data_IF_670816443693
#
_entry.id   IF_670816443693
#
_cell.length_a   1.000
_cell.length_b   1.000
_cell.length_c   1.000
_cell.angle_alpha   90.00
_cell.angle_beta   90.00
_cell.angle_gamma   90.00
#
_symmetry.space_group_name_H-M   'P 1'
#
loop_
_entity.id
_entity.type
_entity.pdbx_description
1 polymer ?
#
# COMPACT_ATOMS: atom_id res chain seq x y z
N UNK A 1 -29.05 13.24 -4.19
CA UNK A 1 -29.68 12.18 -2.86
C UNK A 1 -30.46 13.92 -2.57
N UNK A 2 -31.49 13.56 -2.36
CA UNK A 2 -32.07 14.64 -1.40
C UNK A 2 -32.61 14.35 -0.38
N UNK A 3 -32.53 15.34 0.47
CA UNK A 3 -33.67 15.19 1.68
C UNK A 3 -34.98 15.32 1.52
N UNK A 4 -35.55 14.83 2.29
CA UNK A 4 -37.11 14.69 2.79
C UNK A 4 -37.58 15.28 3.52
N UNK A 5 -38.72 16.06 3.65
CA UNK A 5 -39.46 16.38 4.80
C UNK A 5 -39.89 15.04 5.31
N UNK A 6 -40.27 15.34 7.33
CA UNK A 6 -40.61 14.23 7.56
C UNK A 6 -42.16 15.28 7.69
N UNK A 7 -42.69 14.02 7.78
CA UNK A 7 -44.41 13.97 7.81
C UNK A 7 -44.57 14.64 9.42
N UNK A 8 -45.48 15.11 9.28
CA UNK A 8 -46.22 16.12 10.74
C UNK A 8 -46.07 14.93 11.93
N UNK A 9 -45.27 15.18 13.02
CA UNK A 9 -45.11 14.20 13.81
C UNK A 9 -46.70 14.61 14.83
N UNK A 10 -46.62 13.40 15.32
CA UNK A 10 -47.90 13.87 16.60
C UNK A 10 -47.58 14.27 18.02
N UNK A 11 -48.80 15.08 18.40
CA UNK A 11 -48.17 15.94 19.34
C UNK A 11 -49.20 15.61 20.38
N UNK A 12 -48.92 15.37 21.83
CA UNK A 12 -49.65 14.73 22.95
C UNK A 12 -50.31 16.48 23.09
N UNK A 13 -51.47 16.73 23.36
CA UNK A 13 -52.41 17.87 24.11
C UNK A 13 -53.19 16.88 25.42
N UNK A 14 -52.66 17.37 26.30
CA UNK A 14 -53.18 17.11 27.64
C UNK A 14 -52.99 15.36 27.65
N UNK A 15 -54.33 14.85 27.56
CA UNK A 15 -54.49 13.41 27.11
C UNK A 15 -54.67 12.62 26.08
N UNK A 16 -54.64 13.84 25.33
CA UNK A 16 -54.84 13.09 23.48
C UNK A 16 -53.42 13.68 22.79
N UNK A 17 -52.95 12.45 22.09
CA UNK A 17 -52.58 12.01 20.39
C UNK A 17 -53.29 12.63 19.85
N UNK A 18 -52.72 13.90 18.65
CA UNK A 18 -53.56 14.67 17.86
C UNK A 18 -52.45 14.40 16.73
N UNK A 19 -52.59 14.02 15.62
CA UNK A 19 -51.62 13.70 14.24
C UNK A 19 -52.72 14.06 13.22
N UNK A 20 -51.52 15.13 12.18
CA UNK A 20 -52.19 15.57 10.85
C UNK A 20 -51.27 14.55 9.87
N UNK A 21 -52.66 13.72 9.38
CA UNK A 21 -52.35 12.62 8.34
C UNK A 21 -52.49 13.97 7.09
N UNK A 22 -51.22 13.50 6.57
CA UNK A 22 -51.13 14.39 5.08
C UNK A 22 -50.64 13.28 4.09
N UNK A 23 -51.25 13.21 2.60
CA UNK A 23 -50.35 11.97 1.86
C UNK A 23 -49.33 11.83 1.63
N UNK A 24 -49.05 10.41 1.28
CA UNK A 24 -47.76 9.79 1.29
C UNK A 24 -47.12 10.36 0.11
N UNK A 25 -46.65 11.84 -0.03
CA UNK A 25 -46.15 12.11 -1.22
C UNK A 25 -44.59 12.70 -0.65
N UNK A 26 -43.30 12.14 -1.41
CA UNK A 26 -42.49 12.52 -0.47
C UNK A 26 -42.15 14.25 -1.25
N UNK A 27 -41.79 14.80 -0.21
CA UNK A 27 -41.31 15.98 -0.46
C UNK A 27 -40.05 16.53 -0.31
N UNK A 28 -38.68 16.70 -1.44
CA UNK A 28 -37.63 16.70 -1.46
C UNK A 28 -37.35 18.57 -0.96
N UNK A 29 -36.56 18.32 0.04
CA UNK A 29 -35.60 19.57 0.84
C UNK A 29 -34.47 19.57 -0.48
N UNK A 30 -34.32 20.48 -0.90
CA UNK A 30 -32.57 21.28 -1.02
C UNK A 30 -31.65 21.07 0.11
N UNK A 31 -30.37 20.43 -0.07
CA UNK A 31 -29.16 20.72 0.99
C UNK A 31 -28.55 21.42 0.36
N UNK A 32 -28.72 22.90 1.09
CA UNK A 32 -27.31 23.94 0.43
C UNK A 32 -26.60 24.47 2.00
N UNK A 33 -25.62 23.88 1.78
CA UNK A 33 -24.17 24.23 2.64
C UNK A 33 -23.93 25.91 2.47
N UNK A 34 -23.82 26.29 3.61
CA UNK A 34 -23.18 27.67 3.70
C UNK A 34 -21.66 27.93 3.47
N UNK A 35 -21.32 27.71 2.31
CA UNK A 35 -19.86 28.43 2.24
C UNK A 35 -19.54 30.00 2.45
N UNK A 36 -18.46 30.03 3.83
CA UNK A 36 -17.73 30.82 3.22
C UNK A 36 -17.06 31.19 2.91
N UNK A 37 -17.19 31.98 1.69
CA UNK A 37 -15.79 32.44 0.81
C UNK A 37 -14.81 32.49 1.83
N UNK A 38 -13.89 31.72 1.38
CA UNK A 38 -12.15 32.35 1.47
C UNK A 38 -12.21 33.90 0.79
N UNK A 39 -12.39 34.84 1.25
CA UNK A 39 -11.65 36.14 1.00
C UNK A 39 -10.32 36.06 0.31
N UNK A 40 -9.67 36.41 -1.01
CA UNK A 40 -8.14 36.15 -1.11
C UNK A 40 -7.45 37.59 -0.47
N UNK A 41 -6.94 36.92 0.55
CA UNK A 41 -6.24 38.09 1.10
C UNK A 41 -5.34 39.16 -0.37
N UNK A 42 -5.28 39.73 -1.14
CA UNK A 42 -4.82 40.56 -2.18
C UNK A 42 -4.19 41.72 -1.09
N UNK A 43 -2.74 41.94 -0.63
CA UNK A 43 -2.32 43.09 0.11
C UNK A 43 -1.96 44.05 -0.76
N UNK A 44 -2.75 45.03 -0.19
CA UNK A 44 -1.86 46.49 -0.90
C UNK A 44 -2.58 47.41 0.71
N UNK A 45 -1.46 47.74 0.73
CA UNK A 45 -1.18 48.94 1.81
C UNK A 45 -1.77 50.30 1.62
N UNK A 46 -2.80 50.91 2.11
CA UNK A 46 -2.34 52.57 3.03
C UNK A 46 -3.24 53.27 3.42
N UNK A 47 -3.11 54.04 4.10
CA UNK A 47 -3.85 54.93 5.12
C UNK A 47 -4.59 54.63 5.97
N UNK A 48 -4.39 55.18 7.51
CA UNK A 48 -5.15 55.15 8.62
C UNK A 48 -5.03 56.90 8.75
N UNK A 49 -5.26 57.55 9.87
CA UNK A 49 -6.97 57.20 10.26
C UNK A 49 -7.73 58.48 10.29
N UNK A 50 -8.78 58.99 10.62
CA UNK A 50 -9.55 59.92 11.73
C UNK A 50 -10.53 58.95 12.46
N UNK A 51 -10.85 59.36 13.74
CA UNK A 51 -12.09 58.99 14.79
C UNK A 51 -12.84 60.43 14.88
N UNK A 52 -14.14 60.55 15.88
CA UNK A 52 -14.81 60.69 16.22
C UNK A 52 -16.09 61.41 15.21
N UNK A 53 -17.40 61.22 15.96
CA UNK A 53 -17.93 61.14 17.12
C UNK A 53 -19.52 60.56 17.55
N UNK A 54 -19.71 60.00 18.20
CA UNK A 54 -20.62 60.00 18.69
C UNK A 54 -22.31 60.78 17.96
N UNK A 55 -23.82 59.86 18.26
CA UNK A 55 -24.17 59.66 19.03
C UNK A 55 -25.73 59.04 18.78
N UNK A 56 -26.43 58.25 19.93
CA UNK A 56 -27.72 57.86 20.33
C UNK A 56 -29.23 57.85 19.43
N UNK A 57 -29.95 56.65 19.30
CA UNK A 57 -30.56 56.41 20.05
C UNK A 57 -32.16 56.37 19.07
N UNK A 58 -32.91 55.36 19.10
CA UNK A 58 -33.47 55.12 19.46
C UNK A 58 -35.02 54.69 18.23
N UNK A 59 -35.64 53.19 18.36
CA UNK A 59 -36.95 52.92 17.97
C UNK A 59 -37.87 52.51 16.82
N UNK A 60 -37.96 51.65 16.41
CA UNK A 60 -39.02 51.75 14.99
C UNK A 60 -38.69 50.21 14.60
N UNK A 61 -39.85 49.53 15.20
CA UNK A 61 -40.31 48.60 14.66
C UNK A 61 -40.84 47.94 13.25
N UNK A 62 -40.05 47.53 12.60
CA UNK A 62 -40.38 46.73 11.53
C UNK A 62 -40.26 44.94 11.21
N UNK A 63 -40.79 43.80 11.88
CA UNK A 63 -40.89 43.34 11.55
C UNK A 63 -41.51 42.32 9.41
N UNK A 64 -40.61 41.89 9.01
CA UNK A 64 -40.74 41.28 7.90
C UNK A 64 -39.24 41.35 6.74
N UNK A 65 -38.42 40.50 6.10
CA UNK A 65 -38.10 40.60 5.30
C UNK A 65 -36.64 40.70 5.15
N UNK A 66 -35.22 39.66 5.99
CA UNK A 66 -34.74 38.81 5.50
C UNK A 66 -34.36 37.82 6.56
N UNK A 67 -34.87 36.54 5.73
CA UNK A 67 -33.88 35.32 6.16
C UNK A 67 -32.88 35.43 5.28
N UNK A 68 -31.52 35.87 5.52
CA UNK A 68 -30.24 35.24 4.77
C UNK A 68 -30.27 34.28 4.72
N UNK A 69 -30.01 33.65 3.47
CA UNK A 69 -30.02 31.96 3.72
C UNK A 69 -28.81 32.16 4.48
N UNK A 70 -28.88 31.45 5.47
CA UNK A 70 -27.80 30.79 6.33
C UNK A 70 -27.63 29.48 5.75
N UNK A 71 -26.97 28.81 5.27
CA UNK A 71 -26.69 27.85 4.38
C UNK A 71 -26.46 27.13 5.46
N UNK A 72 -27.26 25.31 5.34
CA UNK A 72 -27.28 24.42 6.37
C UNK A 72 -25.40 24.50 7.48
N UNK A 73 -25.51 23.60 7.98
CA UNK A 73 -24.37 23.63 8.54
C UNK A 73 -23.50 22.16 7.99
N UNK A 74 -22.10 21.93 7.54
CA UNK A 74 -22.13 20.59 7.06
C UNK A 74 -22.27 19.60 7.83
N UNK A 75 -22.68 18.20 7.08
CA UNK A 75 -22.88 17.36 7.84
C UNK A 75 -21.69 16.47 8.08
N UNK A 76 -21.65 15.89 9.31
CA UNK A 76 -20.59 14.74 10.06
C UNK A 76 -20.82 13.78 9.89
N UNK A 77 -20.49 13.33 9.01
CA UNK A 77 -20.12 11.80 9.19
C UNK A 77 -19.09 10.84 9.75
N UNK A 78 -19.61 9.87 10.27
CA UNK A 78 -18.41 8.84 11.19
C UNK A 78 -19.02 7.37 10.67
N UNK A 79 -17.82 6.43 10.39
CA UNK A 79 -17.65 5.27 9.41
C UNK A 79 -16.58 4.61 9.98
N UNK A 80 -17.05 3.02 10.33
CA UNK A 80 -16.18 2.02 10.50
C UNK A 80 -15.87 1.29 9.04
N UNK A 81 -14.46 1.63 9.20
CA UNK A 81 -14.06 0.86 7.70
C UNK A 81 -14.36 -0.90 7.78
N UNK A 82 -13.70 -1.28 6.73
CA UNK A 82 -14.08 -2.83 6.37
C UNK A 82 -12.78 -3.26 7.28
N UNK A 83 -13.23 -4.00 8.62
CA UNK A 83 -12.25 -4.95 9.72
C UNK A 83 -11.29 -5.70 8.88
N UNK A 84 -11.47 -6.09 7.66
CA UNK A 84 -10.40 -7.09 6.55
C UNK A 84 -9.53 -6.39 5.48
N UNK A 85 -9.47 -4.95 5.47
CA UNK A 85 -8.72 -4.27 5.23
C UNK A 85 -7.97 -3.48 5.56
N UNK A 86 -6.40 -3.41 5.05
CA UNK A 86 -5.85 -2.56 6.09
C UNK A 86 -5.44 -1.27 5.23
N UNK A 87 -5.48 -0.07 6.19
CA UNK A 87 -4.83 1.32 6.08
C UNK A 87 -3.64 1.52 6.55
N UNK A 88 -2.66 2.15 5.70
CA UNK A 88 -1.53 2.26 6.20
C UNK A 88 -1.07 3.56 6.42
N UNK A 89 -2.22 4.67 6.06
CA UNK A 89 -2.32 6.16 5.99
C UNK A 89 -3.54 6.58 6.49
N UNK A 90 -3.70 8.09 6.36
CA UNK A 90 -4.87 8.54 6.37
C UNK A 90 -5.68 8.50 5.02
N UNK A 91 -6.59 7.49 5.13
CA UNK A 91 -6.80 7.42 3.67
C UNK A 91 -8.09 8.64 2.96
N UNK A 92 -8.05 8.85 1.76
CA UNK A 92 -8.14 9.80 0.93
C UNK A 92 -9.92 9.42 0.84
N UNK A 93 -10.48 10.86 0.94
CA UNK A 93 -12.32 10.33 1.07
C UNK A 93 -12.35 11.40 -0.57
N UNK A 94 -13.57 10.55 -1.35
CA UNK A 94 -13.69 11.35 -2.53
C UNK A 94 -14.77 11.45 -2.74
N UNK A 95 -15.93 12.13 -3.00
CA UNK A 95 -17.30 12.12 -3.54
C UNK A 95 -17.21 11.96 -5.05
N UNK A 96 -18.77 11.20 -5.51
CA UNK A 96 -18.89 11.19 -6.82
C UNK A 96 -19.31 12.23 -7.62
N UNK A 97 -19.19 13.27 -8.59
CA UNK A 97 -19.87 13.88 -9.35
C UNK A 97 -20.57 13.52 -10.53
N UNK A 98 -21.81 13.35 -10.13
CA UNK A 98 -22.45 12.57 -11.77
C UNK A 98 -22.57 13.66 -12.59
N UNK A 99 -22.47 14.88 -12.64
CA UNK A 99 -22.36 15.78 -13.64
C UNK A 99 -21.49 15.35 -14.51
N UNK A 100 -20.01 15.09 -13.73
CA UNK A 100 -19.28 15.01 -14.89
C UNK A 100 -18.38 13.62 -15.09
N UNK A 101 -18.85 12.46 -14.85
CA UNK A 101 -18.90 11.11 -14.14
C UNK A 101 -17.08 10.66 -13.71
N UNK A 102 -16.77 11.73 -12.31
CA UNK A 102 -15.32 11.39 -11.81
C UNK A 102 -15.59 11.83 -10.37
N UNK A 103 -14.32 11.40 -9.36
CA UNK A 103 -14.28 11.15 -8.16
C UNK A 103 -13.84 12.47 -7.80
N UNK A 104 -14.50 13.39 -6.84
CA UNK A 104 -13.65 14.61 -6.80
C UNK A 104 -13.48 14.74 -4.78
N UNK A 105 -12.08 15.53 -4.40
CA UNK A 105 -11.93 15.70 -3.66
C UNK A 105 -12.54 16.84 -2.40
N UNK A 106 -13.64 17.82 -3.31
CA UNK A 106 -13.44 19.26 -3.03
C UNK A 106 -15.44 19.25 -2.29
N UNK A 107 -15.61 19.86 -1.13
CA UNK A 107 -16.84 19.14 -0.48
C UNK A 107 -16.55 18.78 0.83
N UNK A 108 -15.43 18.27 1.07
CA UNK A 108 -15.24 17.16 2.25
C UNK A 108 -13.98 18.05 2.83
N UNK A 109 -13.89 17.91 4.80
CA UNK A 109 -13.39 18.23 5.28
C UNK A 109 -13.32 17.59 6.84
N UNK A 110 -12.27 18.15 7.61
CA UNK A 110 -12.03 17.55 8.86
C UNK A 110 -11.87 15.76 8.93
N UNK A 111 -11.16 15.45 7.53
CA UNK A 111 -10.93 13.78 7.53
C UNK A 111 -10.25 13.50 8.99
N UNK A 112 -10.48 12.54 9.26
CA UNK A 112 -9.67 12.00 10.36
C UNK A 112 -9.94 10.47 10.37
N UNK A 113 -8.96 9.59 10.52
CA UNK A 113 -8.59 8.56 10.88
C UNK A 113 -8.14 8.01 12.18
N UNK A 114 -8.91 7.03 12.89
CA UNK A 114 -8.61 6.53 14.18
C UNK A 114 -7.93 5.03 13.81
N UNK A 115 -6.85 4.42 13.51
CA UNK A 115 -6.35 3.14 13.47
C UNK A 115 -6.87 2.36 14.43
N UNK A 116 -6.41 2.55 15.40
CA UNK A 116 -7.12 1.76 16.89
C UNK A 116 -8.16 1.22 16.43
N UNK A 117 -9.24 2.06 16.86
CA UNK A 117 -10.65 1.77 16.52
C UNK A 117 -11.71 1.71 14.73
N UNK A 118 -10.53 1.48 13.60
CA UNK A 118 -10.78 1.60 12.46
C UNK A 118 -12.04 2.71 11.95
N UNK A 119 -12.10 3.69 12.70
CA UNK A 119 -12.80 4.87 12.42
C UNK A 119 -12.71 5.89 11.76
N UNK A 120 -13.66 6.21 10.54
CA UNK A 120 -13.02 7.34 9.52
C UNK A 120 -13.78 8.59 9.95
N UNK A 121 -13.56 9.33 10.43
CA UNK A 121 -15.00 10.51 10.69
C UNK A 121 -14.31 11.82 9.47
N UNK A 122 -15.35 12.44 9.01
CA UNK A 122 -14.83 13.77 8.32
C UNK A 122 -16.60 14.07 7.95
N UNK A 123 -16.15 15.61 7.13
CA UNK A 123 -17.71 16.63 7.45
C UNK A 123 -17.99 16.46 5.46
N UNK A 124 -19.12 16.62 5.26
CA UNK A 124 -19.28 17.06 4.11
C UNK A 124 -20.23 17.84 4.11
N UNK A 125 -20.09 19.05 2.88
CA UNK A 125 -21.25 19.81 2.20
C UNK A 125 -21.88 19.45 1.82
N UNK A 126 -22.43 18.14 0.70
CA UNK A 126 -23.17 17.77 -0.13
C UNK A 126 -23.84 16.04 -0.08
N UNK A 127 -24.76 15.84 -0.32
CA UNK A 127 -24.91 14.49 -0.64
C UNK A 127 -24.33 13.62 -1.47
N UNK A 128 -23.58 12.81 -1.96
CA UNK A 128 -23.23 11.85 -3.27
C UNK A 128 -22.24 10.69 -2.42
N UNK A 129 -22.92 9.48 -3.31
CA UNK A 129 -21.76 8.20 -3.24
C UNK A 129 -19.96 8.82 -2.86
N UNK A 130 -19.64 7.92 -1.77
CA UNK A 130 -18.53 8.45 -0.76
C UNK A 130 -17.66 6.91 -1.11
N UNK A 131 -16.25 7.39 -2.21
CA UNK A 131 -15.44 6.40 -2.01
C UNK A 131 -13.90 6.75 -0.97
N UNK A 132 -13.50 5.57 -0.64
CA UNK A 132 -12.12 5.69 0.45
C UNK A 132 -11.16 5.04 -0.38
N UNK A 133 -9.87 6.03 -0.58
CA UNK A 133 -8.64 5.51 -0.86
C UNK A 133 -7.48 5.45 -0.40
N UNK A 134 -6.76 4.75 -1.21
CA UNK A 134 -5.03 4.74 -0.20
C UNK A 134 -4.46 4.79 -1.53
N UNK A 135 -2.79 5.26 -1.19
CA UNK A 135 -1.96 5.35 -2.38
C UNK A 135 -1.43 3.24 -2.73
N UNK A 136 -1.64 3.17 -3.84
CA UNK A 136 -2.01 1.91 -4.83
C UNK A 136 0.08 1.67 -4.35
N UNK A 137 1.13 2.40 -4.39
CA UNK A 137 2.14 1.95 -4.17
C UNK A 137 2.62 2.65 -3.38
N UNK A 138 2.05 2.89 -1.90
CA UNK A 138 2.60 3.18 -0.76
C UNK A 138 3.76 2.23 -0.72
N UNK A 139 3.77 1.05 -0.62
CA UNK A 139 4.68 -0.23 -0.16
C UNK A 139 5.85 -0.51 -1.18
N UNK A 140 6.30 1.01 -2.03
CA UNK A 140 7.34 0.54 -3.09
C UNK A 140 7.79 1.88 -2.97
N UNK A 141 9.08 1.76 -3.50
CA UNK A 141 10.32 0.88 -3.98
C UNK A 141 10.21 -0.23 -2.69
N UNK A 142 10.38 -1.67 -2.33
CA UNK A 142 10.68 -2.26 -0.84
C UNK A 142 12.04 -1.50 -0.06
N UNK A 143 12.13 -1.77 1.42
CA UNK A 143 13.22 -1.48 1.92
C UNK A 143 14.24 -2.63 1.87
N UNK A 144 13.91 -3.38 2.10
CA UNK A 144 14.47 -5.06 1.56
C UNK A 144 13.66 -6.63 1.45
N UNK A 145 14.36 -6.99 1.09
CA UNK A 145 13.80 -8.28 1.24
C UNK A 145 14.94 -9.77 1.22
N UNK A 146 14.16 -10.95 1.49
CA UNK A 146 14.84 -12.11 1.52
C UNK A 146 14.18 -13.40 1.37
N UNK A 147 14.56 -14.38 0.54
CA UNK A 147 14.20 -15.43 0.56
C UNK A 147 15.07 -16.58 0.82
N UNK A 148 14.62 -17.39 2.49
CA UNK A 148 15.32 -18.16 3.03
C UNK A 148 15.02 -19.97 2.88
N UNK A 149 15.37 -20.74 2.66
CA UNK A 149 15.35 -22.58 3.04
C UNK A 149 14.78 -22.31 4.04
N UNK A 150 13.33 -23.49 4.38
CA UNK A 150 12.96 -23.67 5.57
C UNK A 150 12.43 -25.08 5.56
N UNK A 151 13.28 -25.57 4.56
CA UNK A 151 13.72 -27.24 4.59
C UNK A 151 13.09 -28.05 2.98
N UNK A 152 13.56 -29.05 2.33
CA UNK A 152 12.75 -29.22 1.06
C UNK A 152 11.73 -28.91 0.39
N UNK A 153 11.31 -28.61 -0.40
CA UNK A 153 10.18 -28.17 -0.89
C UNK A 153 9.68 -26.99 0.12
N UNK A 154 10.23 -26.52 0.80
CA UNK A 154 9.72 -25.01 1.62
C UNK A 154 10.92 -23.75 1.67
N UNK A 155 10.11 -22.31 1.93
CA UNK A 155 10.97 -20.99 2.31
C UNK A 155 10.54 -20.54 2.73
N UNK A 156 10.45 -19.43 3.49
CA UNK A 156 10.04 -17.78 4.09
C UNK A 156 10.95 -16.93 2.95
N UNK A 157 10.01 -16.15 2.86
CA UNK A 157 9.66 -14.66 1.56
C UNK A 157 9.27 -13.54 2.36
N UNK A 158 10.43 -13.30 2.91
CA UNK A 158 9.98 -11.58 3.60
C UNK A 158 10.39 -10.92 2.42
N UNK A 159 9.08 -9.93 2.72
CA UNK A 159 9.81 -8.46 2.04
C UNK A 159 9.26 -7.37 3.24
N UNK A 160 10.39 -6.46 3.21
CA UNK A 160 10.18 -5.36 4.63
C UNK A 160 9.84 -3.99 3.23
N UNK A 161 8.86 -3.33 3.80
CA UNK A 161 8.31 -1.92 3.01
C UNK A 161 8.34 -1.02 3.58
N UNK A 162 7.83 -0.13 3.06
CA UNK A 162 7.35 1.16 4.12
C UNK A 162 6.15 1.12 5.49
N UNK A 163 5.25 0.67 5.01
CA UNK A 163 4.54 0.47 5.77
C UNK A 163 3.94 -0.99 6.69
N UNK A 164 4.71 -1.77 5.96
CA UNK A 164 4.51 -3.54 6.12
C UNK A 164 5.83 -4.30 6.01
N UNK A 165 6.13 -5.55 6.68
CA UNK A 165 6.58 -6.55 6.85
C UNK A 165 5.90 -7.55 6.80
N UNK A 166 6.05 -8.00 5.49
CA UNK A 166 5.10 -9.19 4.75
C UNK A 166 6.19 -10.29 4.92
N UNK A 167 5.62 -11.44 5.63
CA UNK A 167 6.51 -12.96 5.37
C UNK A 167 5.48 -14.18 4.84
N UNK A 168 5.73 -14.65 3.54
CA UNK A 168 4.75 -15.64 3.16
C UNK A 168 5.74 -16.85 2.89
N UNK A 169 5.38 -17.85 3.97
CA UNK A 169 5.58 -19.00 4.08
C UNK A 169 5.29 -19.96 2.48
N UNK A 170 6.08 -20.79 2.00
CA UNK A 170 6.10 -21.41 0.49
C UNK A 170 5.92 -23.02 1.09
N UNK A 171 5.17 -23.80 0.81
CA UNK A 171 5.68 -25.15 0.57
C UNK A 171 4.63 -25.88 -0.54
N UNK A 172 6.17 -26.67 -1.20
CA UNK A 172 5.14 -27.24 -2.58
C UNK A 172 4.50 -26.07 -3.38
N UNK A 173 3.15 -26.41 -3.57
CA UNK A 173 2.69 -25.65 -4.68
C UNK A 173 1.95 -24.34 -3.67
N UNK A 174 1.81 -24.56 -2.66
CA UNK A 174 0.99 -23.70 -1.57
C UNK A 174 1.59 -22.76 -1.04
N UNK A 175 1.38 -21.31 -0.68
CA UNK A 175 1.79 -20.53 0.15
C UNK A 175 0.73 -19.91 0.87
N UNK A 176 0.87 -19.42 2.06
CA UNK A 176 0.12 -18.41 3.40
C UNK A 176 1.45 -17.38 3.95
N UNK A 177 0.75 -16.01 4.39
CA UNK A 177 1.16 -15.33 5.33
C UNK A 177 1.45 -16.24 7.01
N UNK A 178 2.70 -16.09 6.78
CA UNK A 178 3.51 -16.83 7.92
C UNK A 178 3.73 -16.27 9.42
N UNK A 179 4.26 -15.37 9.46
CA UNK A 179 4.52 -14.50 10.38
C UNK A 179 3.87 -12.82 10.03
N UNK A 180 3.42 -12.20 11.05
CA UNK A 180 3.17 -10.49 10.93
C UNK A 180 3.14 -10.53 12.43
N UNK A 181 4.68 -10.02 12.11
CA UNK A 181 4.70 -9.51 14.09
C UNK A 181 3.20 -8.74 14.56
N UNK A 182 3.52 -8.25 15.86
CA UNK A 182 2.43 -7.87 16.55
C UNK A 182 2.20 -5.98 15.79
N UNK A 183 2.99 -5.88 14.91
CA UNK A 183 2.02 -4.81 14.25
C UNK A 183 1.23 -4.49 13.73
N UNK A 184 0.18 -5.71 13.04
CA UNK A 184 -0.74 -5.42 12.36
C UNK A 184 -1.70 -6.68 12.68
N UNK A 185 -2.62 -6.59 13.55
CA UNK A 185 -3.77 -7.73 13.55
C UNK A 185 -4.69 -7.23 12.23
N UNK A 186 -4.41 -6.28 11.02
CA UNK A 186 -4.58 -6.50 9.68
C UNK A 186 -5.15 -7.18 8.92
N UNK A 187 -3.98 -8.37 8.59
CA UNK A 187 -4.21 -9.64 8.42
C UNK A 187 -4.29 -11.05 8.74
N UNK A 188 -5.03 -11.17 10.08
CA UNK A 188 -5.43 -12.18 10.86
C UNK A 188 -6.31 -12.66 10.05
N UNK A 189 -7.30 -12.34 8.97
CA UNK A 189 -8.27 -13.45 8.50
C UNK A 189 -7.25 -14.16 7.07
N UNK A 190 -6.05 -13.51 7.11
CA UNK A 190 -5.05 -14.37 6.01
C UNK A 190 -4.01 -15.12 6.87
N UNK A 191 -3.63 -15.29 7.73
CA UNK A 191 -2.61 -15.91 8.71
C UNK A 191 -2.71 -17.10 8.25
N UNK A 192 -1.89 -18.09 7.96
CA UNK A 192 -1.98 -19.39 7.78
C UNK A 192 -2.94 -20.19 7.22
N UNK A 193 -3.31 -19.19 5.96
CA UNK A 193 -4.39 -19.73 5.74
C UNK A 193 -3.57 -20.05 4.43
N UNK A 194 -3.62 -21.43 3.66
CA UNK A 194 -2.60 -21.93 2.68
C UNK A 194 -3.11 -22.02 1.13
N UNK A 195 -3.05 -21.50 0.27
CA UNK A 195 -3.54 -21.01 -0.97
C UNK A 195 -2.48 -20.72 -2.21
N UNK A 196 -2.81 -21.07 -3.51
CA UNK A 196 -2.36 -20.91 -4.22
C UNK A 196 -1.61 -19.38 -4.47
N UNK A 197 -0.31 -19.41 -5.23
CA UNK A 197 0.04 -17.79 -5.32
C UNK A 197 -0.79 -16.84 -5.93
N UNK A 198 -1.58 -17.18 -6.72
CA UNK A 198 -2.34 -16.48 -7.32
C UNK A 198 -3.34 -15.40 -6.36
N UNK A 199 -4.00 -17.00 -5.60
CA UNK A 199 -5.36 -16.36 -4.99
C UNK A 199 -4.93 -15.35 -3.41
N UNK A 200 -3.37 -15.69 -2.97
CA UNK A 200 -2.80 -14.91 -2.15
C UNK A 200 -2.64 -13.76 -2.72
N UNK A 201 -2.04 -13.41 -3.77
CA UNK A 201 -1.79 -12.05 -4.49
C UNK A 201 -3.17 -11.26 -4.53
N UNK A 202 -4.44 -12.46 -4.88
CA UNK A 202 -5.71 -11.27 -5.22
C UNK A 202 -6.41 -11.07 -3.76
N UNK A 203 -5.87 -12.10 -2.75
CA UNK A 203 -6.83 -11.90 -1.11
C UNK A 203 -5.86 -10.40 -0.69
N UNK A 204 -3.92 -10.55 -0.66
CA UNK A 204 -3.57 -9.55 -0.48
C UNK A 204 -4.07 -8.27 -0.92
N UNK A 205 -4.15 -7.76 -1.93
CA UNK A 205 -4.56 -6.78 -2.68
C UNK A 205 -6.15 -6.22 -2.33
N UNK A 206 -6.83 -7.08 -2.13
CA UNK A 206 -8.25 -7.09 -1.99
C UNK A 206 -8.36 -6.30 -0.13
N UNK A 207 -7.16 -6.80 1.01
CA UNK A 207 -7.14 -6.41 2.09
C UNK A 207 -6.42 -5.44 1.96
N UNK A 208 -6.14 -4.24 1.32
CA UNK A 208 -5.10 -3.29 1.41
C UNK A 208 -3.61 -2.89 1.13
N UNK A 209 -3.24 -4.86 0.93
CA UNK A 209 -1.83 -4.60 1.12
C UNK A 209 -1.37 -5.33 -0.58
N UNK A 210 -0.75 -3.93 -1.10
CA UNK A 210 -0.24 -4.07 -2.57
C UNK A 210 1.30 -4.49 -2.22
N UNK A 211 1.96 -5.54 -2.30
CA UNK A 211 3.39 -5.29 -2.71
C UNK A 211 3.40 -6.08 -4.03
N UNK A 212 2.41 -6.09 -5.12
CA UNK A 212 2.79 -6.54 -6.49
C UNK A 212 2.58 -5.47 -7.02
N UNK A 213 3.53 -5.07 -8.15
CA UNK A 213 3.22 -3.43 -9.05
C UNK A 213 2.18 -3.84 -10.27
N UNK A 214 2.05 -3.18 -10.76
CA UNK A 214 1.00 -2.70 -12.19
C UNK A 214 1.80 -2.64 -12.94
N UNK A 215 1.37 -3.22 -14.46
CA UNK A 215 2.77 -3.21 -15.63
C UNK A 215 2.91 -1.82 -15.84
N UNK A 216 2.62 -0.52 -15.29
CA UNK A 216 2.80 0.50 -15.47
C UNK A 216 3.25 1.43 -14.11
N UNK A 217 3.42 0.40 -13.05
CA UNK A 217 3.80 1.33 -11.52
C UNK A 217 5.23 2.25 -11.67
N UNK A 218 6.45 1.73 -12.86
CA UNK A 218 7.20 2.24 -13.07
C UNK A 218 7.43 4.46 -13.15
N UNK A 219 5.89 4.49 -13.30
CA UNK A 219 5.39 5.36 -13.99
C UNK A 219 5.50 6.38 -12.62
N UNK A 220 4.90 5.97 -10.93
CA UNK A 220 4.41 6.34 -9.78
C UNK A 220 5.69 5.79 -9.05
N UNK A 221 7.10 4.92 -8.86
CA UNK A 221 8.08 4.72 -8.37
C UNK A 221 9.83 5.47 -8.98
N UNK A 222 10.15 5.97 -8.11
CA UNK A 222 11.98 6.03 -8.45
C UNK A 222 12.43 4.76 -8.32
N UNK A 223 12.69 4.11 -9.30
CA UNK A 223 13.45 2.94 -9.47
C UNK A 223 14.51 2.53 -10.39
N UNK A 224 15.34 1.95 -10.40
CA UNK A 224 16.24 1.54 -11.48
C UNK A 224 15.83 0.44 -12.23
N UNK A 225 15.15 0.65 -13.00
CA UNK A 225 14.92 -0.45 -14.59
C UNK A 225 15.97 -1.55 -14.44
N UNK A 226 15.12 -2.73 -14.35
CA UNK A 226 16.16 -4.11 -14.91
C UNK A 226 15.37 -4.58 -16.15
N UNK A 227 15.96 -5.18 -17.16
CA UNK A 227 16.02 -5.82 -18.34
C UNK A 227 14.92 -7.39 -17.64
N UNK A 228 13.63 -7.09 -18.52
CA UNK A 228 12.68 -7.75 -17.59
C UNK A 228 13.03 -9.53 -18.47
N UNK A 229 13.76 -9.42 -19.31
CA UNK A 229 14.16 -10.99 -19.83
C UNK A 229 15.59 -11.48 -18.47
N UNK A 230 15.95 -10.61 -18.12
CA UNK A 230 16.90 -10.98 -17.31
C UNK A 230 16.77 -11.07 -15.62
N UNK A 231 15.98 -10.44 -15.21
CA UNK A 231 15.28 -10.58 -14.31
C UNK A 231 14.46 -11.37 -13.88
N UNK A 232 13.42 -11.76 -14.85
CA UNK A 232 12.52 -13.45 -15.01
C UNK A 232 13.82 -14.47 -15.05
N UNK A 233 14.85 -14.75 -15.70
CA UNK A 233 16.13 -15.94 -15.77
C UNK A 233 16.26 -16.09 -14.50
N UNK A 234 17.04 -14.49 -13.60
CA UNK A 234 17.47 -14.87 -12.02
C UNK A 234 16.42 -15.16 -11.35
N UNK A 235 14.82 -15.01 -11.48
CA UNK A 235 13.85 -15.57 -10.39
C UNK A 235 13.82 -17.03 -10.86
N UNK A 236 13.70 -17.21 -11.85
CA UNK A 236 13.52 -19.07 -12.25
C UNK A 236 14.99 -19.45 -11.76
N UNK A 237 16.15 -19.01 -11.39
CA UNK A 237 17.23 -19.47 -11.08
C UNK A 237 17.45 -19.45 -9.60
N UNK A 238 16.80 -18.44 -8.62
CA UNK A 238 16.86 -18.36 -7.45
C UNK A 238 15.75 -19.48 -6.94
N UNK A 239 14.32 -19.59 -7.58
CA UNK A 239 13.36 -20.52 -7.92
C UNK A 239 14.17 -21.89 -8.05
N UNK A 240 14.70 -22.50 -8.42
CA UNK A 240 15.44 -24.10 -8.40
C UNK A 240 16.02 -24.29 -7.45
N UNK A 241 16.96 -23.50 -6.99
CA UNK A 241 17.90 -23.34 -5.92
C UNK A 241 17.23 -22.77 -4.37
N UNK A 242 16.14 -22.47 -4.50
CA UNK A 242 15.59 -22.14 -3.03
C UNK A 242 15.43 -22.93 -2.05
N UNK A 243 15.77 -24.43 -2.38
CA UNK A 243 15.57 -25.27 -1.62
C UNK A 243 17.01 -25.32 -0.38
N UNK A 244 17.84 -24.89 -0.91
CA UNK A 244 19.23 -24.53 -0.80
C UNK A 244 20.17 -23.67 -0.77
N UNK A 245 19.55 -22.76 -1.09
CA UNK A 245 19.89 -21.25 -0.93
C UNK A 245 19.46 -19.97 -0.18
N UNK A 246 19.59 -19.27 0.23
CA UNK A 246 19.36 -17.79 0.45
C UNK A 246 19.48 -17.10 -0.23
N UNK A 247 18.43 -16.26 -0.58
CA UNK A 247 18.98 -14.78 -1.38
C UNK A 247 18.30 -13.52 -0.56
N UNK A 248 18.84 -12.76 -0.85
CA UNK A 248 18.67 -11.41 -0.60
C UNK A 248 18.93 -10.22 -1.47
N UNK A 249 18.40 -8.88 -0.99
CA UNK A 249 18.40 -8.09 -1.78
C UNK A 249 19.75 -7.45 -1.60
N UNK A 250 20.64 -6.40 -2.32
CA UNK A 250 21.89 -5.85 -1.73
C UNK A 250 21.46 -4.53 -2.41
N UNK A 251 22.36 -3.90 -1.85
CA UNK A 251 22.07 -2.07 -1.69
C UNK A 251 22.52 -1.68 -3.23
N UNK A 252 23.24 -2.25 -3.90
CA UNK A 252 24.12 -2.26 -5.29
C UNK A 252 23.56 -2.97 -6.26
N UNK A 253 22.70 -3.22 -6.18
CA UNK A 253 21.63 -2.88 -7.30
C UNK A 253 20.52 -1.95 -7.78
N UNK A 254 20.76 -1.09 -6.82
CA UNK A 254 20.58 0.30 -7.49
C UNK A 254 22.07 0.72 -8.46
N UNK A 255 23.52 0.66 -8.27
CA UNK A 255 24.14 1.43 -8.77
C UNK A 255 24.72 0.39 -9.84
N UNK A 256 23.96 -0.73 -10.61
CA UNK A 256 24.88 -1.69 -11.20
C UNK A 256 23.80 -1.17 -12.43
N UNK A 257 22.91 -0.16 -13.13
CA UNK A 257 22.18 -0.15 -14.21
C UNK A 257 20.88 -0.95 -14.60
N UNK A 258 20.93 -0.78 -15.87
CA UNK A 258 19.33 -1.76 -16.20
C UNK A 258 20.26 -3.55 -16.55
N UNK A 259 21.39 -3.61 -16.78
CA UNK A 259 21.56 -4.90 -17.81
C UNK A 259 22.29 -5.57 -17.07
N UNK A 260 22.45 -5.31 -15.49
CA UNK A 260 23.09 -6.21 -14.63
C UNK A 260 22.46 -6.45 -13.40
N UNK A 261 22.28 -7.41 -12.81
CA UNK A 261 21.43 -7.81 -11.43
C UNK A 261 22.67 -7.93 -10.23
N UNK A 262 22.35 -7.25 -9.07
CA UNK A 262 23.53 -7.44 -7.76
C UNK A 262 22.68 -7.85 -6.59
N UNK A 263 22.94 -9.23 -6.38
CA UNK A 263 22.03 -10.05 -5.47
C UNK A 263 23.02 -10.57 -4.17
N UNK A 264 22.45 -10.69 -3.15
CA UNK A 264 22.89 -11.50 -1.74
C UNK A 264 22.64 -12.83 -1.87
N UNK A 265 23.76 -13.94 -2.01
CA UNK A 265 23.28 -15.32 -1.74
C UNK A 265 24.40 -16.00 -1.17
N UNK A 266 23.70 -17.15 -0.28
CA UNK A 266 24.39 -18.22 0.73
C UNK A 266 24.18 -19.25 0.52
N UNK A 267 24.61 -20.55 1.02
CA UNK A 267 24.18 -21.73 0.78
C UNK A 267 23.84 -21.64 2.56
N UNK A 268 22.63 -22.55 2.52
CA UNK A 268 21.74 -22.21 3.93
C UNK A 268 21.32 -24.34 4.09
N UNK A 269 22.22 -24.72 4.72
CA UNK A 269 21.91 -25.87 5.60
C UNK A 269 20.98 -25.91 6.18
N UNK A 270 20.64 -25.18 7.23
CA UNK A 270 20.05 -25.36 8.62
C UNK A 270 18.61 -24.56 8.49
N UNK A 271 17.66 -24.49 9.15
CA UNK A 271 16.44 -23.42 9.26
C UNK A 271 16.46 -22.35 10.36
N UNK A 272 17.86 -21.82 10.27
CA UNK A 272 18.09 -20.66 11.14
C UNK A 272 18.63 -19.21 9.98
N UNK A 273 18.53 -18.47 10.54
CA UNK A 273 18.54 -16.94 9.76
C UNK A 273 20.24 -17.15 9.22
N UNK A 274 20.79 -17.17 8.30
CA UNK A 274 21.86 -16.77 7.85
C UNK A 274 22.67 -15.81 8.65
N UNK A 275 23.88 -15.92 9.31
CA UNK A 275 24.82 -14.72 9.58
C UNK A 275 25.12 -13.76 8.69
N UNK A 276 24.95 -12.38 9.15
CA UNK A 276 25.65 -11.70 8.35
C UNK A 276 27.05 -11.78 7.41
N UNK A 277 28.09 -12.28 7.89
CA UNK A 277 29.23 -12.26 7.27
C UNK A 277 28.91 -13.98 6.60
N UNK A 278 28.09 -14.65 6.06
CA UNK A 278 28.10 -15.89 5.57
C UNK A 278 26.96 -15.24 4.02
N UNK A 279 26.86 -14.24 3.72
CA UNK A 279 26.35 -13.39 2.78
C UNK A 279 27.93 -12.86 1.98
N UNK A 280 27.42 -13.32 0.43
CA UNK A 280 28.17 -12.83 -0.69
C UNK A 280 27.76 -11.88 -1.63
N UNK A 281 28.10 -11.27 -2.09
CA UNK A 281 27.50 -10.89 -3.24
C UNK A 281 27.70 -11.05 -4.58
N UNK A 282 26.63 -11.19 -5.75
CA UNK A 282 27.00 -11.99 -7.12
C UNK A 282 26.22 -10.54 -7.92
N UNK A 283 27.01 -10.92 -9.41
CA UNK A 283 26.44 -9.72 -10.04
C UNK A 283 26.20 -10.67 -11.20
N UNK A 284 25.03 -10.96 -11.81
CA UNK A 284 24.53 -11.05 -13.21
C UNK A 284 24.06 -10.50 -13.97
N UNK A 285 24.19 -11.20 -15.06
CA UNK A 285 23.76 -10.37 -16.62
C UNK A 285 23.40 -11.33 -17.60
N UNK A 286 22.70 -10.57 -18.47
CA UNK A 286 22.76 -11.52 -19.92
C UNK A 286 23.88 -12.81 -20.25
N UNK A 287 25.08 -12.45 -20.36
CA UNK A 287 26.35 -12.63 -20.62
C UNK A 287 27.06 -13.60 -19.97
N UNK A 288 27.25 -13.75 -18.26
CA UNK A 288 27.51 -13.83 -17.09
C UNK A 288 27.36 -13.88 -16.07
N UNK A 289 27.54 -14.37 -15.02
CA UNK A 289 27.49 -14.43 -13.52
C UNK A 289 28.75 -14.45 -12.68
N UNK A 290 29.07 -13.87 -11.81
CA UNK A 290 30.20 -14.00 -10.80
C UNK A 290 29.96 -13.20 -10.00
N UNK A 291 30.73 -13.98 -8.23
CA UNK A 291 30.99 -13.32 -7.42
C UNK A 291 31.74 -12.28 -7.28
N UNK A 292 31.23 -11.12 -6.74
CA UNK A 292 31.95 -9.53 -6.59
C UNK A 292 33.04 -9.90 -5.39
N UNK A 293 34.30 -8.65 -5.18
CA UNK A 293 35.04 -8.82 -4.22
C UNK A 293 34.57 -7.49 -3.59
N UNK A 294 33.38 -7.60 -3.08
CA UNK A 294 32.49 -6.30 -2.73
C UNK A 294 31.69 -6.93 -1.06
N UNK A 295 31.20 -6.17 -0.77
CA UNK A 295 30.76 -5.97 1.02
C UNK A 295 29.63 -5.38 1.04
N UNK A 296 28.62 -5.61 1.44
CA UNK A 296 27.40 -4.42 1.71
C UNK A 296 27.68 -3.36 2.72
N UNK A 297 29.12 -3.57 3.18
CA UNK A 297 29.71 -2.05 4.19
C UNK A 297 29.97 -1.37 2.95
N UNK A 298 31.07 -1.71 2.11
CA UNK A 298 31.87 -0.82 1.75
C UNK A 298 31.53 0.07 0.87
N UNK A 299 32.28 1.80 0.81
CA UNK A 299 31.66 2.55 1.21
C UNK A 299 31.11 3.10 -0.54
N UNK A 300 32.01 2.07 -1.76
CA UNK A 300 31.72 2.39 -2.98
C UNK A 300 31.60 1.09 -3.67
N UNK A 301 30.38 1.10 -5.35
CA UNK A 301 30.55 0.08 -5.87
C UNK A 301 31.80 -0.23 -6.61
N UNK A 302 31.77 -1.89 -6.66
CA UNK A 302 32.85 -2.34 -7.35
C UNK A 302 32.35 -3.58 -8.40
N UNK A 303 32.71 -3.11 -9.59
CA UNK A 303 32.86 -4.94 -10.37
C UNK A 303 33.66 -5.69 -10.38
N UNK A 304 34.81 -5.97 -9.22
CA UNK A 304 35.66 -6.55 -9.16
C UNK A 304 35.25 -7.85 -8.69
N UNK A 305 35.74 -8.93 -9.72
CA UNK A 305 35.48 -10.43 -9.47
C UNK A 305 36.04 -10.93 -8.19
N UNK A 306 35.57 -11.65 -7.32
CA UNK A 306 36.07 -12.15 -6.14
C UNK A 306 37.35 -13.30 -6.75
N UNK A 307 38.32 -13.11 -5.84
CA UNK A 307 39.35 -14.23 -6.01
C UNK A 307 39.15 -15.93 -6.44
N UNK A 308 39.53 -16.77 -6.86
CA UNK A 308 38.82 -17.98 -7.54
C UNK A 308 37.66 -18.25 -7.73
N UNK A 309 36.88 -16.59 -8.28
CA UNK A 309 35.90 -16.81 -9.17
C UNK A 309 36.06 -17.46 -10.28
N UNK A 310 35.29 -18.06 -11.40
CA UNK A 310 35.30 -17.88 -12.56
C UNK A 310 33.74 -17.45 -13.00
N UNK A 311 34.10 -17.04 -13.86
CA UNK A 311 32.76 -16.12 -15.00
C UNK A 311 31.62 -17.69 -15.16
N UNK A 312 30.18 -17.74 -14.94
CA UNK A 312 29.40 -18.57 -15.32
C UNK A 312 28.33 -18.21 -16.17
N UNK A 313 27.84 -19.34 -16.94
CA UNK A 313 26.95 -18.62 -17.96
C UNK A 313 25.44 -17.79 -17.21
N UNK A 314 25.14 -18.25 -16.06
CA UNK A 314 23.94 -17.73 -15.03
C UNK A 314 24.03 -18.04 -14.12
N UNK A 315 23.27 -17.57 -13.08
CA UNK A 315 23.59 -17.63 -11.73
C UNK A 315 23.30 -18.81 -10.89
N UNK A 316 22.46 -19.88 -12.01
CA UNK A 316 22.40 -21.01 -11.53
C UNK A 316 23.88 -22.12 -10.99
N UNK A 317 23.99 -21.86 -12.33
CA UNK A 317 25.69 -22.25 -12.34
C UNK A 317 26.96 -21.98 -11.72
N UNK A 318 26.86 -20.38 -11.08
CA UNK A 318 27.68 -19.58 -9.94
C UNK A 318 27.71 -19.98 -8.65
N UNK A 319 26.53 -20.48 -8.78
CA UNK A 319 26.02 -20.67 -7.15
C UNK A 319 26.37 -22.25 -6.78
N UNK A 320 25.99 -23.12 -7.73
CA UNK A 320 26.38 -24.83 -7.63
C UNK A 320 27.74 -24.75 -8.07
N UNK A 321 28.52 -23.89 -8.44
CA UNK A 321 29.99 -23.92 -8.52
C UNK A 321 30.89 -24.61 -7.34
N UNK A 322 30.45 -23.60 -6.43
CA UNK A 322 30.68 -24.17 -5.12
C UNK A 322 29.64 -24.63 -3.68
N UNK A 323 28.91 -24.82 -4.68
CA UNK A 323 28.00 -25.46 -3.53
C UNK A 323 28.46 -27.04 -2.79
N UNK A 324 28.00 -27.44 -1.65
CA UNK A 324 27.95 -28.58 -0.89
C UNK A 324 27.54 -29.78 -1.79
N UNK A 325 27.64 -30.87 -1.62
CA UNK A 325 27.16 -31.73 -2.08
C UNK A 325 25.54 -32.18 -1.35
N UNK A 326 25.41 -31.78 -0.16
CA UNK A 326 24.16 -31.29 0.47
C UNK A 326 23.42 -30.47 -0.48
N UNK A 327 23.88 -29.42 -0.20
CA UNK A 327 23.09 -28.59 -1.27
C UNK A 327 22.86 -29.09 -3.04
N UNK A 328 23.89 -29.59 -3.46
CA UNK A 328 23.53 -30.11 -4.84
C UNK A 328 22.31 -31.43 -4.86
N UNK A 329 21.98 -31.97 -3.58
CA UNK A 329 21.39 -33.24 -3.56
C UNK A 329 19.70 -32.45 -3.47
N UNK A 330 19.77 -31.39 -2.89
CA UNK A 330 18.80 -30.79 -2.26
C UNK A 330 18.36 -29.86 -3.30
N UNK A 331 18.85 -29.37 -4.32
CA UNK A 331 18.72 -28.65 -5.42
C UNK A 331 17.70 -29.79 -6.78
N UNK A 332 18.71 -30.68 -6.64
CA UNK A 332 17.88 -32.01 -7.32
C UNK A 332 16.75 -32.21 -7.43
N UNK A 333 16.67 -32.81 -6.04
CA UNK A 333 15.32 -33.09 -4.94
C UNK A 333 14.11 -32.09 -5.06
N UNK A 334 14.52 -31.05 -5.38
CA UNK A 334 13.34 -29.45 -5.30
C UNK A 334 12.36 -29.82 -7.03
N UNK A 335 11.17 -29.88 -5.80
CA UNK A 335 10.15 -30.13 -7.00
C UNK A 335 9.91 -28.99 -8.24
N UNK A 336 9.07 -29.44 -9.02
CA UNK A 336 8.35 -28.41 -9.88
C UNK A 336 7.69 -27.70 -9.21
N UNK A 337 6.85 -28.07 -8.33
CA UNK A 337 5.55 -27.41 -8.03
C UNK A 337 6.52 -26.58 -6.69
N UNK A 338 6.83 -26.50 -6.14
CA UNK A 338 8.29 -25.59 -5.24
C UNK A 338 8.00 -24.36 -6.21
N UNK A 339 9.17 -25.04 -7.02
CA UNK A 339 9.91 -23.68 -8.01
C UNK A 339 8.62 -23.06 -8.74
N UNK A 340 7.41 -23.41 -9.12
CA UNK A 340 6.84 -22.71 -9.79
C UNK A 340 5.91 -21.79 -8.92
N UNK A 341 5.97 -22.53 -7.97
CA UNK A 341 5.02 -21.45 -6.83
C UNK A 341 6.49 -20.37 -6.09
N UNK A 342 7.39 -20.48 -5.99
CA UNK A 342 8.61 -19.15 -5.72
C UNK A 342 8.74 -18.57 -7.07
N UNK A 343 8.66 -18.93 -7.93
CA UNK A 343 8.88 -17.96 -9.13
C UNK A 343 7.61 -17.40 -9.33
N UNK A 344 6.39 -17.65 -9.36
CA UNK A 344 5.11 -16.60 -9.20
C UNK A 344 5.08 -15.60 -8.34
N UNK A 345 5.80 -16.00 -7.36
CA UNK A 345 5.94 -14.94 -6.16
C UNK A 345 6.83 -14.06 -6.32
N UNK A 346 8.40 -14.24 -6.39
CA UNK A 346 9.19 -13.43 -7.06
C UNK A 346 8.92 -12.48 -9.03
N UNK A 347 8.32 -13.39 -9.76
CA UNK A 347 7.84 -12.33 -10.51
C UNK A 347 6.40 -11.30 -10.49
N UNK A 348 5.68 -11.45 -9.49
CA UNK A 348 4.60 -10.85 -8.91
C UNK A 348 4.71 -9.76 -7.99
N UNK A 349 5.97 -9.43 -7.12
CA UNK A 349 6.60 -8.79 -6.63
C UNK A 349 7.69 -7.73 -7.47
N UNK A 350 8.56 -8.58 -8.52
CA UNK A 350 9.60 -8.01 -8.77
C UNK A 350 10.17 -7.41 -8.34
N UNK A 351 11.06 -8.09 -6.65
CA UNK A 351 11.93 -7.31 -5.80
C UNK A 351 12.95 -7.14 -6.66
N UNK A 352 13.58 -7.44 -7.59
CA UNK A 352 15.49 -6.86 -8.20
C UNK A 352 14.88 -5.84 -8.98
N UNK A 353 13.60 -5.23 -9.29
CA UNK A 353 13.49 -3.69 -9.40
C UNK A 353 12.98 -3.13 -8.81
N UNK A 354 12.04 -2.98 -7.95
CA UNK A 354 11.32 -2.68 -6.87
C UNK A 354 12.03 -2.51 -5.45
N UNK A 355 13.34 -2.96 -5.56
CA UNK A 355 14.23 -2.53 -3.81
C UNK A 355 15.67 -2.06 -4.41
#
# INVERSE_FOLDING_TARGET
MDLFELPPQPKVVKNWVMQHIVPPKLVTLPYVCGSKKNEDVTSSENDLPNNDDTEQAADGSTDQTQKVNAGNAPIHVTLRLPADVSYFEQPQVARWEPSKNHWRLDGLSDIQFNDQTNMLRFKTDRFAPIAIFQDLYLNMPFQSWEIRPHGLNSCIFTIVAAAIDLEIEVKDSYCCVAHAEDSVQRLRHLRGKWMYPKDLIKRLKASGVNVFPSVDAEKYVSLNMKDSTLEKNIYDQMSLTASAFAYSWSRWNSDCGKEKIVIQATEQETDEPPMEDDWFIYMASNENSCKLKLSEFDETFSDDVAENTKLHADLYHMVMDGASDSAVTKVKETSFQFFNCVSQLLNATKVLTYS
#
